data_IF_979650351113
#
_entry.id   IF_979650351113
#
_cell.length_a   1.000
_cell.length_b   1.000
_cell.length_c   1.000
_cell.angle_alpha   90.00
_cell.angle_beta   90.00
_cell.angle_gamma   90.00
#
_symmetry.space_group_name_H-M   'P 1'
#
loop_
_entity.id
_entity.type
_entity.pdbx_description
1 polymer ?
#
# COMPACT_ATOMS: atom_id res chain seq x y z
N UNK A 1 -11.42 7.27 46.66
CA UNK A 1 -10.48 7.42 45.29
C UNK A 1 -11.05 7.07 44.24
N UNK A 2 -11.38 7.73 43.08
CA UNK A 2 -12.17 7.09 42.05
C UNK A 2 -12.45 6.03 41.07
N UNK A 3 -13.51 5.72 41.21
CA UNK A 3 -13.50 4.88 40.44
C UNK A 3 -13.88 5.18 38.91
N UNK A 4 -14.49 6.52 38.97
CA UNK A 4 -14.46 7.69 37.41
C UNK A 4 -13.23 7.70 37.00
N UNK A 5 -12.27 8.06 37.67
CA UNK A 5 -10.89 8.32 37.23
C UNK A 5 -10.15 7.20 37.10
N UNK A 6 -10.40 6.05 36.95
CA UNK A 6 -10.34 4.58 36.64
C UNK A 6 -10.48 4.47 35.04
N UNK A 7 -12.02 4.36 35.43
CA UNK A 7 -12.70 4.48 33.98
C UNK A 7 -12.35 5.61 32.76
N UNK A 8 -12.15 6.67 33.21
CA UNK A 8 -11.25 7.95 32.32
C UNK A 8 -10.30 7.55 32.09
N UNK A 9 -9.26 7.09 32.69
CA UNK A 9 -8.00 6.47 32.19
C UNK A 9 -7.78 5.35 31.81
N UNK A 10 -8.81 4.49 31.35
CA UNK A 10 -9.02 3.23 30.83
C UNK A 10 -9.32 4.18 28.89
N UNK A 11 -10.44 4.59 29.13
CA UNK A 11 -11.29 5.38 28.14
C UNK A 11 -9.82 6.14 27.23
N UNK A 12 -9.50 6.63 27.98
CA UNK A 12 -8.21 8.08 27.37
C UNK A 12 -7.18 6.32 26.89
N UNK A 13 -6.80 5.81 27.86
CA UNK A 13 -5.78 4.50 26.95
C UNK A 13 -6.23 3.78 25.61
N UNK A 14 -7.81 3.72 25.98
CA UNK A 14 -8.56 2.86 24.83
C UNK A 14 -8.59 3.91 23.08
N UNK A 15 -9.13 5.26 23.33
CA UNK A 15 -8.41 6.31 22.46
C UNK A 15 -7.78 6.67 21.70
N UNK A 16 -6.11 6.55 22.25
CA UNK A 16 -4.85 6.64 22.15
C UNK A 16 -4.70 5.05 21.12
N UNK A 17 -5.41 4.03 20.96
CA UNK A 17 -5.07 3.32 20.58
C UNK A 17 -5.61 2.82 18.89
N UNK A 18 -6.31 4.14 18.70
CA UNK A 18 -7.07 4.17 17.43
C UNK A 18 -6.57 4.75 16.30
N UNK A 19 -5.75 5.37 16.01
CA UNK A 19 -4.73 5.76 14.61
C UNK A 19 -3.92 4.91 14.52
N UNK A 20 -3.96 3.92 14.15
CA UNK A 20 -2.68 2.92 13.32
C UNK A 20 -2.56 4.32 11.90
N UNK A 21 -1.43 4.83 11.71
CA UNK A 21 -1.41 5.62 11.38
C UNK A 21 -0.84 5.37 9.80
N UNK A 22 -1.77 4.50 8.84
CA UNK A 22 -1.53 4.47 7.32
C UNK A 22 -1.08 5.40 6.95
N UNK A 23 -0.02 6.34 6.92
CA UNK A 23 0.23 7.40 6.16
C UNK A 23 0.88 7.07 5.20
N UNK A 24 1.99 6.11 4.83
CA UNK A 24 2.40 5.28 3.28
C UNK A 24 1.58 4.79 2.83
N UNK A 25 0.06 4.39 3.10
CA UNK A 25 -0.65 3.90 2.01
C UNK A 25 -1.20 4.72 1.68
N UNK A 26 -1.74 6.16 2.55
CA UNK A 26 -2.01 7.30 1.72
C UNK A 26 -0.83 8.00 0.67
N UNK A 27 0.27 7.55 0.48
CA UNK A 27 1.07 8.29 -0.40
C UNK A 27 0.72 7.13 -1.67
N UNK A 28 0.90 5.56 -1.26
CA UNK A 28 0.40 4.78 -2.47
C UNK A 28 -0.32 4.76 -3.15
N UNK A 29 -1.65 5.12 -2.22
CA UNK A 29 -2.84 5.80 -2.59
C UNK A 29 -2.84 7.12 -3.93
N UNK A 30 -2.34 7.94 -3.34
CA UNK A 30 -1.83 9.62 -4.13
C UNK A 30 -1.18 8.61 -5.78
N UNK A 31 0.10 8.09 -5.43
CA UNK A 31 0.64 8.02 -6.68
C UNK A 31 -0.04 7.11 -7.76
N UNK A 32 -1.50 6.14 -6.99
CA UNK A 32 -1.87 5.79 -8.08
C UNK A 32 -3.16 6.54 -8.88
N UNK A 33 -3.64 7.72 -7.93
CA UNK A 33 -4.29 8.73 -8.41
C UNK A 33 -3.84 9.44 -9.53
N UNK A 34 -2.40 9.65 -9.23
CA UNK A 34 -1.30 10.31 -10.22
C UNK A 34 -1.27 9.90 -11.68
N UNK A 35 -1.43 8.43 -11.75
CA UNK A 35 -1.02 7.60 -12.81
C UNK A 35 -2.86 6.94 -13.62
N UNK A 36 -3.69 6.81 -12.61
CA UNK A 36 -5.34 6.53 -12.89
C UNK A 36 -6.08 8.00 -12.21
N UNK A 37 -6.63 9.01 -12.69
CA UNK A 37 -6.73 10.14 -11.41
C UNK A 37 -8.82 9.61 -11.32
N UNK A 38 -9.04 8.72 -12.22
CA UNK A 38 -10.61 8.48 -12.36
C UNK A 38 -10.85 7.32 -11.54
N UNK A 39 -9.88 6.80 -11.13
CA UNK A 39 -9.82 5.55 -9.96
C UNK A 39 -10.76 5.63 -8.72
N UNK A 40 -10.73 4.70 -8.13
CA UNK A 40 -11.21 4.49 -6.76
C UNK A 40 -10.36 3.73 -6.00
N UNK A 41 -8.81 3.66 -5.60
CA UNK A 41 -7.65 3.01 -5.35
C UNK A 41 -8.06 1.54 -4.46
N UNK A 42 -8.69 2.17 -3.64
CA UNK A 42 -9.10 1.62 -2.33
C UNK A 42 -10.80 0.57 -2.35
N UNK A 43 -11.26 0.88 -3.85
CA UNK A 43 -12.45 0.05 -4.08
C UNK A 43 -11.95 -1.04 -5.18
N UNK A 44 -11.56 -0.11 -6.48
CA UNK A 44 -10.99 -0.76 -7.58
C UNK A 44 -9.87 -2.03 -7.03
N UNK A 45 -8.97 -2.17 -6.30
CA UNK A 45 -7.58 -2.52 -5.93
C UNK A 45 -6.99 -3.06 -4.96
N UNK A 46 -8.07 -2.99 -3.39
CA UNK A 46 -7.97 -3.38 -2.65
C UNK A 46 -8.56 -4.74 -2.09
N UNK A 47 -9.27 -5.24 -2.83
CA UNK A 47 -9.41 -6.63 -3.15
C UNK A 47 -10.07 -7.11 -4.81
N UNK A 48 -9.05 -7.53 -5.24
CA UNK A 48 -8.96 -7.39 -6.82
C UNK A 48 -8.01 -8.60 -7.27
N UNK A 49 -8.63 -9.54 -7.74
CA UNK A 49 -8.05 -11.12 -8.19
C UNK A 49 -7.32 -11.48 -7.05
N UNK A 50 -6.16 -12.38 -7.14
CA UNK A 50 -5.94 -13.29 -6.77
C UNK A 50 -4.38 -12.49 -5.28
N UNK A 51 -4.38 -11.33 -5.92
CA UNK A 51 -2.92 -11.06 -5.14
C UNK A 51 -2.75 -9.60 -4.60
N UNK A 52 -3.99 -8.67 -5.21
CA UNK A 52 -4.51 -7.65 -4.95
C UNK A 52 -5.26 -7.22 -3.65
N UNK A 53 -4.66 -6.94 -2.49
CA UNK A 53 -4.68 -7.26 -0.97
C UNK A 53 -4.77 -7.60 -0.34
N UNK A 54 -5.01 -7.88 0.78
CA UNK A 54 -4.33 -8.68 2.35
C UNK A 54 -3.75 -10.28 1.25
N UNK A 55 -2.82 -10.83 1.65
CA UNK A 55 -2.24 -12.18 1.33
C UNK A 55 -2.01 -12.44 -0.15
N UNK A 56 -2.21 -13.18 -0.68
CA UNK A 56 -1.68 -13.62 -2.29
C UNK A 56 -1.38 -14.63 -2.63
N UNK A 57 -2.51 -15.51 -3.54
CA UNK A 57 -1.79 -16.79 -4.15
C UNK A 57 -2.34 -17.36 -4.86
N UNK A 58 -1.27 -18.10 -5.55
CA UNK A 58 -1.68 -19.18 -6.87
C UNK A 58 -1.05 -18.19 -8.21
N UNK A 59 -1.85 -17.92 -9.43
CA UNK A 59 -1.47 -17.84 -10.46
C UNK A 59 -2.55 -16.11 -10.63
N UNK A 60 -1.68 -14.95 -10.95
CA UNK A 60 -2.60 -13.76 -11.51
C UNK A 60 -3.40 -13.99 -13.09
N UNK A 61 -4.66 -13.60 -12.11
CA UNK A 61 -5.84 -13.89 -13.03
C UNK A 61 -5.49 -12.80 -14.67
N UNK A 62 -4.51 -11.70 -14.60
CA UNK A 62 -4.53 -10.29 -15.34
C UNK A 62 -3.10 -9.65 -14.86
N UNK A 63 -3.18 -8.88 -16.20
CA UNK A 63 -1.85 -8.30 -15.38
C UNK A 63 -1.86 -6.82 -14.32
N UNK A 64 -2.80 -6.52 -14.11
CA UNK A 64 -3.34 -5.76 -12.96
C UNK A 64 -3.28 -6.53 -11.58
N UNK A 65 -3.46 -7.74 -11.27
CA UNK A 65 -3.37 -8.62 -10.67
C UNK A 65 -2.00 -9.22 -10.36
N UNK A 66 -1.01 -9.35 -11.51
CA UNK A 66 0.43 -9.28 -11.67
C UNK A 66 1.25 -8.39 -10.98
N UNK A 67 0.23 -7.02 -11.41
CA UNK A 67 0.96 -6.12 -10.61
C UNK A 67 1.20 -5.81 -9.05
N UNK A 68 0.23 -5.90 -8.68
CA UNK A 68 0.02 -6.05 -7.10
C UNK A 68 0.93 -7.79 -6.58
N UNK A 69 0.69 -8.86 -7.35
CA UNK A 69 1.76 -9.96 -7.12
C UNK A 69 3.35 -9.18 -7.02
N UNK A 70 4.01 -8.47 -7.86
CA UNK A 70 5.50 -8.21 -7.89
C UNK A 70 5.38 -7.09 -6.78
N UNK A 71 4.26 -6.58 -6.59
CA UNK A 71 4.33 -5.49 -5.45
C UNK A 71 4.23 -6.11 -3.66
N UNK A 72 3.60 -7.07 -3.79
CA UNK A 72 3.57 -7.52 -2.68
C UNK A 72 4.88 -8.20 -2.24
N UNK A 73 6.10 -8.74 -3.03
CA UNK A 73 6.90 -9.23 -3.49
C UNK A 73 8.15 -8.53 -2.99
N UNK A 74 7.91 -7.11 -3.94
CA UNK A 74 8.80 -6.03 -3.36
C UNK A 74 8.58 -5.56 -1.99
N UNK A 75 7.36 -5.82 -1.14
CA UNK A 75 7.30 -5.35 0.14
C UNK A 75 7.78 -6.04 0.85
N UNK A 76 8.06 -7.61 0.52
CA UNK A 76 8.41 -8.75 1.20
C UNK A 76 9.77 -8.52 1.14
N UNK A 77 10.80 -7.86 0.05
CA UNK A 77 12.04 -7.66 0.09
C UNK A 77 12.23 -6.55 0.95
N UNK A 78 11.34 -5.51 0.87
CA UNK A 78 11.47 -4.45 1.59
C UNK A 78 11.94 -4.44 3.22
N UNK A 79 10.64 -5.24 3.77
CA UNK A 79 10.78 -5.94 5.42
C UNK A 79 12.24 -7.03 5.40
N UNK A 80 12.71 -7.46 4.39
CA UNK A 80 14.01 -7.84 4.86
C UNK A 80 15.09 -6.96 4.69
N UNK A 81 15.33 -5.96 3.90
CA UNK A 81 16.20 -5.39 3.43
C UNK A 81 17.20 -4.80 4.78
N UNK A 82 18.40 -4.94 4.62
CA UNK A 82 19.34 -4.25 5.96
C UNK A 82 19.25 -3.33 6.35
N UNK A 83 18.78 -2.07 5.31
CA UNK A 83 18.98 -0.22 6.00
C UNK A 83 17.52 -0.46 6.25
N UNK A 84 16.11 -1.76 6.39
CA UNK A 84 14.96 -1.14 6.97
C UNK A 84 14.95 -1.95 8.15
N UNK A 85 14.75 -0.83 9.42
CA UNK A 85 14.71 -1.79 10.29
C UNK A 85 13.45 -2.28 10.79
N UNK A 86 13.09 -3.71 10.78
CA UNK A 86 11.56 -4.33 11.05
C UNK A 86 10.99 -3.20 12.10
N UNK A 87 11.12 -3.24 13.27
CA UNK A 87 10.53 -2.56 14.30
C UNK A 87 9.51 -1.53 14.17
N UNK A 88 10.43 -0.25 13.30
CA UNK A 88 10.02 1.12 13.08
C UNK A 88 9.61 0.79 11.84
N UNK A 89 10.40 0.35 10.82
CA UNK A 89 10.45 0.70 9.09
C UNK A 89 9.46 -0.21 8.57
N UNK A 90 7.94 -0.16 8.49
CA UNK A 90 7.32 -0.57 7.89
C UNK A 90 7.03 -0.29 6.56
N UNK A 91 6.93 -1.52 5.21
CA UNK A 91 6.16 -0.92 3.97
C UNK A 91 4.97 -0.18 4.18
N UNK A 92 3.64 -0.38 5.11
CA UNK A 92 2.48 -0.23 5.02
C UNK A 92 2.80 1.15 6.16
N UNK A 93 4.09 1.60 6.92
CA UNK A 93 3.74 2.93 7.45
C UNK A 93 4.66 3.58 7.21
N UNK A 94 5.82 3.43 7.16
CA UNK A 94 7.19 4.00 6.04
C UNK A 94 6.41 5.39 5.19
N UNK A 95 6.97 6.43 5.66
CA UNK A 95 6.66 7.66 4.59
C UNK A 95 7.77 7.95 3.97
N UNK A 96 8.19 8.29 2.66
CA UNK A 96 8.69 9.00 2.12
C UNK A 96 9.05 9.84 1.13
N UNK A 97 9.47 10.57 0.47
CA UNK A 97 9.36 11.70 -0.54
C UNK A 97 9.35 11.26 -1.83
N UNK A 98 8.27 11.89 -2.69
CA UNK A 98 8.23 11.76 -3.88
C UNK A 98 7.48 12.86 -4.69
N UNK A 99 7.40 12.67 -5.73
CA UNK A 99 6.53 14.15 -6.71
C UNK A 99 5.99 13.37 -7.62
N UNK A 100 4.69 14.07 -8.32
CA UNK A 100 3.91 13.68 -8.97
C UNK A 100 3.34 14.71 -10.58
N UNK A 101 4.34 14.52 -11.41
CA UNK A 101 3.85 15.41 -12.40
C UNK A 101 2.35 14.86 -13.01
N UNK A 102 1.53 15.18 -13.04
CA UNK A 102 0.09 14.44 -12.90
C UNK A 102 -0.52 15.26 -14.61
N UNK A 103 0.46 15.92 -14.95
CA UNK A 103 -0.15 16.23 -16.66
C UNK A 103 0.89 15.31 -17.69
N UNK A 104 2.08 14.74 -17.32
CA UNK A 104 2.80 13.87 -17.70
C UNK A 104 2.91 12.69 -17.22
N UNK A 105 1.81 12.74 -16.29
CA UNK A 105 1.82 11.01 -15.71
C UNK A 105 3.13 10.43 -15.32
N UNK A 106 3.74 11.00 -14.89
CA UNK A 106 5.11 10.45 -14.18
C UNK A 106 5.16 10.86 -12.64
N UNK A 107 5.60 9.85 -12.12
CA UNK A 107 6.25 9.76 -10.44
C UNK A 107 7.98 9.37 -10.42
N UNK A 108 7.80 10.11 -9.39
CA UNK A 108 10.01 10.24 -9.01
C UNK A 108 9.73 10.40 -7.70
N UNK A 109 10.30 9.17 -7.20
CA UNK A 109 10.76 8.97 -5.92
C UNK A 109 11.96 10.12 -5.51
N UNK A 110 11.99 10.66 -4.57
CA UNK A 110 13.43 12.06 -4.49
C UNK A 110 14.79 11.48 -3.67
N UNK A 111 15.87 12.24 -4.30
CA UNK A 111 16.64 11.60 -3.76
C UNK A 111 17.35 12.38 -2.01
N UNK A 112 15.75 12.79 -1.68
CA UNK A 112 16.04 13.18 0.01
C UNK A 112 15.90 11.59 1.00
N UNK A 113 15.31 10.65 0.09
CA UNK A 113 14.82 9.49 0.97
C UNK A 113 16.60 8.72 1.45
N UNK A 114 16.19 8.11 2.13
CA UNK A 114 17.43 7.42 2.88
C UNK A 114 16.71 5.82 2.09
N UNK A 115 17.62 5.10 2.07
CA UNK A 115 18.11 3.37 1.41
C UNK A 115 16.59 2.50 1.55
N UNK A 116 16.03 2.98 2.81
CA UNK A 116 15.01 2.30 3.39
C UNK A 116 13.33 3.14 2.32
N UNK A 117 13.56 4.15 2.50
CA UNK A 117 12.67 5.31 2.41
C UNK A 117 12.06 4.70 0.79
N UNK A 118 13.78 4.94 0.21
CA UNK A 118 13.48 4.92 -1.43
C UNK A 118 13.29 3.58 -1.90
N UNK A 119 13.36 2.59 -1.74
CA UNK A 119 13.08 0.89 -1.89
C UNK A 119 11.81 0.93 -1.90
N UNK A 120 11.07 1.56 -0.64
CA UNK A 120 9.65 1.66 -0.25
C UNK A 120 8.67 2.23 -0.95
N UNK A 121 9.52 3.66 -1.96
CA UNK A 121 9.16 4.41 -2.56
C UNK A 121 8.87 3.97 -3.82
N UNK A 122 10.05 2.73 -4.12
CA UNK A 122 10.40 2.79 -5.84
C UNK A 122 9.31 1.10 -5.69
N UNK A 123 8.69 0.38 -4.88
CA UNK A 123 7.86 -0.11 -4.98
C UNK A 123 6.29 0.01 -5.39
N UNK A 124 6.26 1.37 -4.32
CA UNK A 124 4.87 1.87 -4.96
C UNK A 124 4.69 2.51 -6.09
N UNK A 125 6.22 2.87 -6.56
CA UNK A 125 5.78 4.32 -7.95
C UNK A 125 5.18 3.11 -9.44
N UNK A 126 6.65 1.81 -8.70
CA UNK A 126 6.66 0.90 -9.63
C UNK A 126 4.39 0.07 -9.55
N UNK A 127 4.56 0.03 -8.88
CA UNK A 127 3.03 -0.29 -8.99
C UNK A 127 2.28 0.53 -9.38
N UNK A 128 2.32 1.90 -9.26
CA UNK A 128 1.36 2.42 -9.45
C UNK A 128 1.37 2.76 -10.94
N UNK A 129 2.66 2.93 -11.42
CA UNK A 129 2.88 3.20 -12.94
C UNK A 129 1.95 1.70 -13.66
N UNK A 130 2.42 0.09 -13.26
CA UNK A 130 1.87 -0.41 -13.46
C UNK A 130 0.15 -0.70 -13.66
N UNK A 131 -0.46 -0.35 -12.55
CA UNK A 131 -1.71 -0.05 -12.48
C UNK A 131 -2.26 1.09 -13.65
N UNK A 132 -1.17 1.78 -13.79
CA UNK A 132 -1.77 3.05 -15.19
C UNK A 132 -1.46 2.51 -16.15
N UNK A 133 -0.67 1.78 -16.93
CA UNK A 133 -1.06 1.25 -18.36
C UNK A 133 -1.91 -0.44 -18.40
N UNK A 134 -2.26 -1.26 -16.97
CA UNK A 134 -2.78 -2.38 -16.95
C UNK A 134 -4.64 -1.94 -17.03
N UNK A 135 -5.09 -2.78 -17.92
CA UNK A 135 -7.11 -2.88 -17.90
C UNK A 135 -7.14 -3.17 -16.05
N UNK A 136 -8.26 -2.05 -15.87
CA UNK A 136 -9.54 -3.04 -15.05
C UNK A 136 -10.25 -3.87 -15.11
N UNK A 137 -10.47 -4.95 -14.90
CA UNK A 137 -11.69 -5.92 -14.95
C UNK A 137 -12.81 -6.14 -14.07
N UNK A 138 -13.99 -6.02 -13.97
CA UNK A 138 -14.70 -5.74 -12.89
C UNK A 138 -15.05 -7.44 -12.34
N UNK A 139 -14.95 -7.94 -13.23
CA UNK A 139 -15.45 -9.57 -12.83
C UNK A 139 -14.22 -10.11 -12.14
N UNK A 140 -12.96 -9.50 -11.71
CA UNK A 140 -11.92 -9.83 -10.66
C UNK A 140 -11.95 -9.19 -9.36
N UNK A 141 -13.07 -7.99 -9.29
CA UNK A 141 -13.44 -8.16 -7.72
C UNK A 141 -13.99 -8.93 -7.06
N UNK A 142 -13.66 -8.76 -5.46
CA UNK A 142 -13.84 -9.53 -4.93
C UNK A 142 -13.99 -11.09 -5.23
N UNK A 143 -12.60 -11.68 -5.97
CA UNK A 143 -12.83 -13.13 -6.66
C UNK A 143 -12.42 -13.34 -5.62
N UNK A 144 -13.52 -14.95 -5.81
CA UNK A 144 -13.16 -16.26 -4.57
C UNK A 144 -11.48 -16.89 -4.43
N UNK A 145 -11.30 -16.89 -3.34
CA UNK A 145 -9.87 -17.47 -2.89
C UNK A 145 -9.72 -19.10 -3.60
N UNK A 146 -10.68 -19.78 -3.49
CA UNK A 146 -10.96 -20.86 -4.09
C UNK A 146 -10.81 -20.79 -5.81
N UNK A 147 -10.62 -19.99 -6.71
CA UNK A 147 -10.45 -19.45 -7.66
C UNK A 147 -8.76 -19.06 -8.14
N UNK A 148 -8.05 -18.97 -7.01
CA UNK A 148 -6.47 -18.74 -7.08
C UNK A 148 -5.57 -19.99 -7.16
N UNK A 149 -5.23 -20.55 -8.08
CA UNK A 149 -4.76 -21.31 -7.97
C UNK A 149 -3.52 -21.48 -8.29
#
# INVERSE_FOLDING_TARGET
>A
MNTCVTVFVVAVALSMVHSMDYRALHQFRAMILCMKPDSWPALDYADYGCYCGLGGSGTPVDDLDRCCQVHDQCYSDAMQHPECWPILDNPYTEIYDYTCDEANKKLTCTSSNDECEMFICECDRKAAECFGVSPWHPEHEHLPSDRCQ
#
